data_IF_122648598164
#
_entry.id   IF_122648598164
#
_cell.length_a   1.000
_cell.length_b   1.000
_cell.length_c   1.000
_cell.angle_alpha   90.00
_cell.angle_beta   90.00
_cell.angle_gamma   90.00
#
_symmetry.space_group_name_H-M   'P 1'
#
loop_
_entity.id
_entity.type
_entity.pdbx_description
1 polymer ?
#
# COMPACT_ATOMS: atom_id res chain seq x y z
N UNK A 1 -1.42 25.52 -4.26
CA UNK A 1 -0.77 24.38 -4.51
C UNK A 1 -1.03 23.81 -2.90
N UNK A 2 -1.87 22.45 -3.33
CA UNK A 2 -2.11 21.59 -1.75
C UNK A 2 -0.98 21.17 -0.70
N UNK A 3 -0.93 21.31 0.31
CA UNK A 3 0.01 21.07 1.18
C UNK A 3 0.95 19.89 0.86
N UNK A 4 1.30 19.23 0.27
CA UNK A 4 2.10 17.78 -0.07
C UNK A 4 3.05 17.30 1.23
N UNK A 5 4.02 18.91 1.94
CA UNK A 5 4.85 18.08 2.67
C UNK A 5 4.73 17.84 4.19
N UNK A 6 3.68 16.62 3.95
CA UNK A 6 2.96 16.14 5.46
C UNK A 6 4.06 14.50 5.04
N UNK A 7 3.50 13.88 3.87
CA UNK A 7 3.95 12.68 3.38
C UNK A 7 5.33 12.64 2.30
N UNK A 8 6.51 13.40 2.43
CA UNK A 8 7.71 13.02 1.55
C UNK A 8 7.78 11.88 1.17
N UNK A 9 7.08 10.53 1.70
CA UNK A 9 7.82 9.49 1.39
C UNK A 9 6.19 8.36 0.96
N UNK A 10 6.70 7.47 -0.01
CA UNK A 10 5.53 7.13 -0.81
C UNK A 10 5.74 5.19 -0.38
N UNK A 11 4.54 4.32 -0.14
CA UNK A 11 5.23 3.23 -0.28
C UNK A 11 4.75 2.23 -1.53
N UNK A 12 5.22 1.61 -2.09
CA UNK A 12 4.37 0.96 -3.03
C UNK A 12 3.72 -0.31 -2.24
N UNK A 13 2.92 -0.38 -2.95
CA UNK A 13 1.89 -1.67 -3.16
C UNK A 13 2.55 -2.96 -3.87
N UNK A 14 2.21 -4.51 -3.75
CA UNK A 14 2.66 -5.05 -4.15
C UNK A 14 2.45 -5.15 -5.74
N UNK A 15 0.94 -4.83 -5.81
CA UNK A 15 0.59 -4.92 -6.97
C UNK A 15 1.11 -3.53 -8.03
N UNK A 16 1.47 -2.89 -7.45
CA UNK A 16 2.15 -1.75 -8.60
C UNK A 16 3.76 -2.67 -8.86
N UNK A 17 4.16 -3.23 -7.67
CA UNK A 17 5.37 -3.97 -8.54
C UNK A 17 5.41 -4.87 -9.18
N UNK A 18 4.35 -6.04 -9.03
CA UNK A 18 3.75 -6.92 -10.30
C UNK A 18 3.90 -6.56 -11.50
N UNK A 19 3.10 -4.79 -11.39
CA UNK A 19 2.64 -5.00 -13.36
C UNK A 19 3.92 -4.50 -13.70
N UNK A 20 5.51 -4.35 -12.92
CA UNK A 20 6.87 -4.22 -13.92
C UNK A 20 6.99 -5.50 -14.33
N UNK A 21 6.61 -6.69 -13.82
CA UNK A 21 7.04 -8.14 -14.10
C UNK A 21 5.67 -8.48 -15.27
N UNK A 22 4.79 -7.84 -15.66
CA UNK A 22 3.73 -8.16 -16.18
C UNK A 22 4.01 -7.50 -18.12
N UNK A 23 4.64 -8.66 -18.89
CA UNK A 23 3.99 -7.46 -20.40
C UNK A 23 3.14 -6.64 -20.87
N UNK A 24 2.19 -6.69 -19.82
CA UNK A 24 0.86 -5.62 -20.16
C UNK A 24 0.91 -4.74 -19.85
N UNK A 25 1.45 -4.50 -18.49
CA UNK A 25 1.37 -3.12 -17.60
C UNK A 25 2.75 -3.29 -17.15
N UNK A 26 3.60 -3.48 -17.48
CA UNK A 26 5.14 -3.32 -17.74
C UNK A 26 5.15 -1.64 -18.18
N UNK A 27 4.90 -1.00 -18.92
CA UNK A 27 4.80 0.34 -19.27
C UNK A 27 3.72 1.45 -18.15
N UNK A 28 2.90 0.80 -18.06
CA UNK A 28 2.46 1.17 -16.38
C UNK A 28 3.06 1.87 -15.35
N UNK A 29 3.65 0.15 -15.08
CA UNK A 29 4.39 0.24 -13.51
C UNK A 29 5.81 1.31 -14.17
N UNK A 30 6.34 1.70 -14.86
CA UNK A 30 7.16 2.30 -15.50
C UNK A 30 6.71 4.08 -15.40
N UNK A 31 5.87 4.27 -15.68
CA UNK A 31 4.63 5.68 -15.56
C UNK A 31 4.68 5.85 -14.16
N UNK A 32 4.11 4.69 -13.21
CA UNK A 32 3.81 4.88 -12.12
C UNK A 32 4.49 5.33 -11.17
N UNK A 33 6.33 4.58 -11.82
CA UNK A 33 7.50 4.86 -10.86
C UNK A 33 8.25 6.17 -11.02
N UNK A 34 7.66 6.70 -12.58
CA UNK A 34 8.85 8.31 -12.84
C UNK A 34 7.53 9.39 -12.01
N UNK A 35 5.77 8.90 -12.61
CA UNK A 35 5.47 9.64 -11.67
C UNK A 35 5.65 9.87 -10.20
N UNK A 36 5.29 9.21 -9.45
CA UNK A 36 5.62 9.12 -7.83
C UNK A 36 6.79 9.63 -7.50
N UNK A 37 8.02 9.00 -8.08
CA UNK A 37 9.49 9.20 -7.55
C UNK A 37 9.39 10.98 -8.21
N UNK A 38 9.02 11.77 -9.32
CA UNK A 38 8.87 12.71 -8.86
C UNK A 38 8.55 13.47 -8.14
N UNK A 39 7.85 13.19 -6.94
CA UNK A 39 6.82 13.75 -6.20
C UNK A 39 7.27 13.26 -4.74
N UNK A 40 7.20 11.70 -4.75
CA UNK A 40 7.70 11.26 -3.18
C UNK A 40 9.07 10.40 -3.65
N UNK A 41 9.70 10.00 -2.19
CA UNK A 41 10.62 9.20 -1.92
C UNK A 41 9.88 7.94 -2.23
N UNK A 42 10.49 6.87 -3.13
CA UNK A 42 9.52 5.53 -3.33
C UNK A 42 10.21 4.58 -2.00
N UNK A 43 9.57 3.35 -1.17
CA UNK A 43 10.03 2.31 0.02
C UNK A 43 8.95 1.88 -0.75
N UNK A 44 9.50 0.39 -0.01
CA UNK A 44 8.94 -1.19 0.10
C UNK A 44 8.81 -1.24 1.30
N UNK A 45 7.89 -2.07 1.80
CA UNK A 45 7.72 -2.84 2.58
C UNK A 45 8.17 -4.19 2.53
N UNK A 46 8.79 -5.15 3.86
CA UNK A 46 9.96 -6.10 3.56
C UNK A 46 8.41 -7.41 3.44
N UNK A 47 7.45 -7.21 3.60
CA UNK A 47 6.22 -7.66 2.94
C UNK A 47 5.86 -7.88 1.76
N UNK A 48 5.98 -6.76 1.04
CA UNK A 48 5.83 -6.88 -0.79
C UNK A 48 7.25 -7.18 -0.99
N UNK A 49 8.24 -7.23 -0.62
CA UNK A 49 9.32 -7.74 -1.01
C UNK A 49 9.27 -9.70 -0.88
N UNK A 50 9.04 -10.11 0.32
CA UNK A 50 8.81 -11.38 0.67
C UNK A 50 7.41 -11.92 -0.44
N UNK A 51 6.29 -10.92 -0.82
CA UNK A 51 5.47 -11.55 -1.73
C UNK A 51 5.94 -11.60 -2.97
N UNK A 52 6.44 -10.49 -3.54
CA UNK A 52 7.15 -10.63 -5.14
C UNK A 52 8.29 -11.77 -5.26
N UNK A 53 8.84 -11.97 -4.36
CA UNK A 53 9.92 -13.18 -4.59
C UNK A 53 9.16 -14.47 -4.04
N UNK A 54 7.92 -14.54 -3.78
CA UNK A 54 7.36 -15.60 -3.34
C UNK A 54 6.35 -16.06 -4.58
N UNK A 55 6.06 -14.97 -5.58
CA UNK A 55 4.66 -15.40 -6.27
C UNK A 55 5.82 -15.41 -7.94
N UNK A 56 7.14 -15.15 -8.03
CA UNK A 56 7.40 -15.12 -8.92
C UNK A 56 8.25 -16.57 -9.48
N UNK A 57 8.46 -16.75 -10.69
CA UNK A 57 8.79 -18.16 -11.57
C UNK A 57 10.75 -18.00 -10.99
N UNK A 58 11.53 -18.99 -10.89
CA UNK A 58 12.25 -19.13 -10.24
C UNK A 58 13.23 -18.14 -11.24
N UNK A 59 13.08 -18.40 -12.09
CA UNK A 59 14.03 -17.75 -13.30
C UNK A 59 13.92 -16.07 -13.20
N UNK A 60 12.89 -15.48 -12.81
CA UNK A 60 12.47 -13.96 -12.61
C UNK A 60 13.15 -13.45 -11.40
N UNK A 61 13.73 -14.59 -10.31
CA UNK A 61 13.75 -14.00 -9.32
C UNK A 61 15.22 -13.08 -9.15
N UNK A 62 15.74 -13.06 -9.89
CA UNK A 62 17.19 -12.12 -10.28
C UNK A 62 16.94 -10.83 -10.23
N UNK A 63 15.69 -10.61 -11.53
CA UNK A 63 15.00 -9.40 -12.38
C UNK A 63 14.31 -8.72 -11.57
N UNK A 64 13.69 -9.32 -10.58
CA UNK A 64 12.39 -8.69 -9.27
C UNK A 64 13.28 -8.96 -8.36
N UNK A 65 14.67 -9.05 -7.55
CA UNK A 65 16.06 -8.94 -6.62
C UNK A 65 16.13 -7.67 -6.99
N UNK A 66 16.65 -7.49 -8.51
CA UNK A 66 17.51 -6.61 -8.85
C UNK A 66 16.51 -4.80 -8.52
N UNK A 67 14.68 -5.49 -9.26
CA UNK A 67 13.70 -4.04 -8.81
C UNK A 67 13.74 -3.85 -7.68
N UNK A 68 13.45 -4.67 -6.83
CA UNK A 68 13.21 -4.35 -5.43
C UNK A 68 14.32 -3.92 -4.77
N UNK A 69 15.59 -4.76 -4.68
CA UNK A 69 16.51 -3.87 -3.99
C UNK A 69 16.79 -2.27 -4.34
N UNK A 70 16.13 -1.28 -5.36
CA UNK A 70 16.85 -0.43 -6.41
C UNK A 70 15.29 -0.03 -5.12
N UNK A 71 14.67 0.07 -4.14
CA UNK A 71 13.72 0.69 -3.24
C UNK A 71 14.49 0.36 -2.06
N UNK A 72 14.42 1.71 -1.08
CA UNK A 72 14.32 1.59 0.35
C UNK A 72 13.66 0.47 1.38
N UNK A 73 13.94 -1.04 1.68
CA UNK A 73 13.24 -1.37 2.49
C UNK A 73 12.63 -1.04 3.28
N UNK A 74 11.26 -1.23 4.53
CA UNK A 74 10.98 -0.72 5.60
C UNK A 74 10.42 -2.14 6.28
N UNK A 75 11.37 -2.49 7.84
CA UNK A 75 10.84 -3.65 8.28
C UNK A 75 9.02 -3.79 8.99
N UNK A 76 8.80 -5.09 8.83
CA UNK A 76 7.66 -5.08 9.75
C UNK A 76 7.89 -5.74 11.08
N UNK A 77 8.01 -4.17 11.70
CA UNK A 77 8.27 -4.36 13.20
C UNK A 77 7.24 -4.83 13.98
N UNK A 78 7.70 -5.17 15.57
CA UNK A 78 6.37 -5.13 16.83
C UNK A 78 5.46 -4.35 16.35
N UNK A 79 5.60 -2.56 16.22
CA UNK A 79 4.33 -1.69 16.43
C UNK A 79 3.48 -1.53 14.80
N UNK A 80 4.43 -2.21 13.69
CA UNK A 80 3.52 -2.61 12.61
C UNK A 80 2.71 -4.26 12.95
N UNK A 81 3.04 -4.89 13.11
CA UNK A 81 2.20 -5.91 13.64
C UNK A 81 1.20 -5.68 14.87
N UNK A 82 1.70 -4.71 15.65
CA UNK A 82 0.35 -4.41 16.78
C UNK A 82 -0.53 -3.34 15.88
N UNK A 83 -0.50 -2.67 14.87
CA UNK A 83 -1.37 -1.83 14.18
C UNK A 83 -2.05 -2.70 13.11
N UNK A 84 -1.27 -3.56 12.83
CA UNK A 84 -2.04 -4.31 11.87
C UNK A 84 -3.46 -5.00 12.45
N UNK A 85 -3.09 -5.92 13.66
CA UNK A 85 -4.29 -6.63 14.22
C UNK A 85 -5.29 -5.95 15.22
N UNK A 86 -4.94 -4.45 15.02
CA UNK A 86 -5.72 -3.45 15.55
C UNK A 86 -6.49 -2.90 14.15
N UNK A 87 -5.94 -3.10 12.89
CA UNK A 87 -6.44 -2.50 12.03
C UNK A 87 -7.36 -3.58 11.59
N UNK A 88 -6.88 -5.11 11.66
CA UNK A 88 -7.75 -5.82 11.29
C UNK A 88 -9.02 -6.00 12.18
N UNK A 89 -8.99 -5.80 13.25
CA UNK A 89 -10.46 -5.54 14.11
C UNK A 89 -11.29 -4.68 14.15
N UNK A 90 -10.58 -3.24 13.62
CA UNK A 90 -11.74 -2.52 13.03
C UNK A 90 -12.01 -3.00 12.08
N UNK A 91 -11.52 -3.32 11.10
CA UNK A 91 -12.03 -3.39 10.14
C UNK A 91 -13.75 -4.06 9.96
N UNK A 92 -13.40 -5.19 10.96
CA UNK A 92 -14.58 -6.84 11.15
C UNK A 92 -15.31 -5.74 12.19
N UNK A 93 -15.09 -5.07 12.91
CA UNK A 93 -16.06 -4.21 13.82
C UNK A 93 -16.93 -2.73 13.35
N UNK A 94 -16.08 -2.24 12.48
CA UNK A 94 -16.68 -0.59 12.09
C UNK A 94 -17.66 -1.21 10.68
N UNK A 95 -18.78 -0.23 10.98
CA UNK A 95 -19.87 -0.74 10.43
C UNK A 95 -20.05 0.29 8.59
N UNK A 96 -18.78 0.46 8.33
CA UNK A 96 -18.14 1.10 6.85
C UNK A 96 -17.21 -0.15 6.36
N UNK A 97 -16.83 -0.67 7.05
CA UNK A 97 -16.01 -1.53 6.50
C UNK A 97 -15.70 -2.82 6.75
N UNK A 98 -16.98 -3.49 7.21
CA UNK A 98 -17.07 -4.65 7.63
C UNK A 98 -17.61 -5.91 7.01
N UNK A 99 -18.07 -5.00 5.74
CA UNK A 99 -18.80 -5.61 4.42
C UNK A 99 -18.26 -6.12 3.74
N UNK A 100 -16.48 -5.20 3.64
CA UNK A 100 -15.42 -5.22 2.45
C UNK A 100 -14.21 -6.46 3.34
N UNK A 101 -14.17 -6.45 4.63
CA UNK A 101 -13.26 -6.81 5.02
C UNK A 101 -12.91 -8.06 4.42
N UNK A 102 -13.64 -9.25 4.03
CA UNK A 102 -13.42 -10.69 3.81
C UNK A 102 -12.27 -10.44 2.48
N UNK A 103 -12.95 -9.03 2.03
CA UNK A 103 -12.25 -9.12 0.53
C UNK A 103 -10.43 -8.20 0.86
N UNK A 104 -9.95 -8.18 2.05
CA UNK A 104 -9.13 -7.39 2.14
C UNK A 104 -7.55 -8.53 2.60
N UNK A 105 -6.91 -8.79 2.29
CA UNK A 105 -5.35 -9.97 2.57
C UNK A 105 -5.18 -9.26 4.03
N UNK A 106 -4.39 -10.37 4.91
CA UNK A 106 -3.35 -10.20 5.69
C UNK A 106 -2.15 -8.98 5.49
N UNK A 107 -1.86 -9.40 3.99
CA UNK A 107 -0.60 -8.52 3.41
C UNK A 107 -0.86 -6.73 3.58
N UNK A 108 -2.66 -6.70 2.49
CA UNK A 108 -2.50 -5.26 2.33
C UNK A 108 -2.97 -4.61 4.12
N UNK A 109 -3.42 -5.26 4.79
CA UNK A 109 -3.59 -4.92 6.51
C UNK A 109 -1.48 -4.50 6.72
N UNK A 110 -0.93 -5.49 6.72
CA UNK A 110 0.45 -5.44 7.35
C UNK A 110 0.98 -3.91 6.29
N UNK A 111 0.68 -3.95 5.19
CA UNK A 111 0.95 -2.70 4.10
C UNK A 111 0.33 -1.88 5.03
N UNK A 112 -0.97 -1.54 5.09
CA UNK A 112 -1.44 -0.53 5.25
C UNK A 112 -0.79 -0.05 7.16
N UNK A 113 -0.96 -1.04 8.07
CA UNK A 113 0.25 -0.85 9.04
C UNK A 113 1.21 -0.38 9.10
N UNK A 114 2.47 -0.67 8.08
CA UNK A 114 3.25 0.14 7.59
C UNK A 114 3.25 1.05 7.25
N UNK A 115 2.51 1.96 6.60
CA UNK A 115 1.83 3.03 6.08
C UNK A 115 1.28 4.11 7.32
N UNK A 116 0.25 3.41 8.28
CA UNK A 116 0.39 4.10 9.61
C UNK A 116 0.85 4.50 10.67
N UNK A 117 2.15 3.62 10.93
CA UNK A 117 3.17 3.82 11.75
C UNK A 117 4.31 4.69 11.65
N UNK A 118 4.40 4.83 9.83
CA UNK A 118 5.38 5.72 9.44
C UNK A 118 5.16 7.30 8.37
N UNK A 119 3.60 7.06 9.01
CA UNK A 119 3.17 8.23 8.07
C UNK A 119 3.01 8.39 6.47
N UNK A 120 3.34 7.23 6.16
CA UNK A 120 3.25 7.05 4.38
C UNK A 120 2.34 6.80 3.48
N UNK A 121 2.49 7.46 2.49
CA UNK A 121 1.36 7.35 1.21
C UNK A 121 1.36 6.51 0.78
N UNK A 122 0.06 5.36 0.56
CA UNK A 122 0.12 3.81 -0.03
C UNK A 122 0.12 4.46 -1.69
N UNK A 123 1.01 4.53 -2.11
CA UNK A 123 0.29 4.06 -4.42
C UNK A 123 0.06 2.42 -4.72
N UNK A 124 -1.08 2.55 -4.91
CA UNK A 124 -2.13 1.01 -5.27
C UNK A 124 -2.73 1.10 -6.53
N UNK A 125 -3.26 0.78 -6.98
CA UNK A 125 -3.99 0.15 -8.34
C UNK A 125 -5.50 -0.54 -7.90
N UNK A 126 -5.30 -0.79 -6.29
CA UNK A 126 -6.73 -1.18 -5.81
C UNK A 126 -6.68 -0.50 -4.66
N UNK A 127 -7.48 0.37 -4.65
CA UNK A 127 -7.61 1.22 -3.43
C UNK A 127 -8.75 1.05 -2.19
N UNK A 128 -9.61 -0.69 -2.67
CA UNK A 128 -10.56 -1.12 -1.91
C UNK A 128 -9.64 -1.85 -1.09
N UNK A 129 -8.30 -2.32 -1.38
CA UNK A 129 -7.39 -2.90 -0.41
C UNK A 129 -7.59 -2.23 1.03
N UNK A 130 -7.04 -0.85 0.66
CA UNK A 130 -6.95 0.28 1.38
C UNK A 130 -8.53 1.35 1.90
N UNK A 131 -9.51 0.46 2.42
CA UNK A 131 -10.54 0.87 2.50
C UNK A 131 -10.47 2.24 3.24
N UNK A 132 -11.61 3.49 2.81
CA UNK A 132 -12.20 4.78 3.78
C UNK A 132 -12.92 4.27 4.94
N UNK A 133 -12.82 5.23 5.56
CA UNK A 133 -11.85 6.26 5.87
C UNK A 133 -10.94 6.18 6.88
N UNK A 134 -10.16 4.71 6.83
CA UNK A 134 -9.24 4.84 7.39
C UNK A 134 -7.81 4.94 6.31
N UNK A 135 -7.94 5.32 4.97
CA UNK A 135 -7.28 5.89 4.28
C UNK A 135 -7.97 6.55 3.39
N UNK A 136 -7.52 8.13 3.13
CA UNK A 136 -7.60 8.77 2.18
C UNK A 136 -6.99 9.40 1.10
N UNK A 137 -7.99 9.47 -0.05
CA UNK A 137 -7.03 9.44 -1.51
C UNK A 137 -6.52 11.44 -1.19
N UNK A 138 -5.56 11.21 -1.91
CA UNK A 138 -4.52 12.60 -1.97
C UNK A 138 -4.64 12.89 -3.56
N UNK A 139 -4.30 11.82 -4.19
CA UNK A 139 -4.55 12.00 -5.45
C UNK A 139 -4.81 10.65 -6.72
N UNK A 140 -5.41 10.87 -7.82
CA UNK A 140 -5.24 9.95 -8.71
C UNK A 140 -4.54 9.72 -10.03
N UNK A 141 -4.25 8.80 -10.75
CA UNK A 141 -3.82 9.13 -12.19
C UNK A 141 -4.06 7.64 -12.71
N UNK A 142 -4.86 8.10 -13.97
CA UNK A 142 -5.27 7.54 -14.76
C UNK A 142 -3.98 6.98 -15.64
N UNK A 143 -3.74 5.82 -16.14
CA UNK A 143 -2.76 5.29 -16.94
C UNK A 143 -3.49 4.18 -17.88
N UNK A 144 -2.83 4.17 -19.06
CA UNK A 144 -3.25 3.19 -19.70
C UNK A 144 -1.97 1.97 -20.32
N UNK A 145 -2.81 0.42 -20.32
CA UNK A 145 -2.13 -0.49 -20.43
C UNK A 145 -1.34 -0.40 -21.89
N UNK A 146 -0.58 -1.54 -22.09
CA UNK A 146 0.11 -1.93 -23.38
C UNK A 146 -1.48 -2.20 -24.40
N UNK A 147 -2.58 -2.17 -24.26
CA UNK A 147 -3.92 -3.13 -24.42
C UNK A 147 -4.89 -1.93 -24.81
N UNK A 148 -4.02 -0.73 -24.53
CA UNK A 148 -5.30 0.44 -24.31
C UNK A 148 -6.32 0.48 -22.91
N UNK A 149 -6.22 -0.19 -22.03
CA UNK A 149 -7.22 -0.27 -20.93
C UNK A 149 -6.66 0.31 -19.74
N UNK A 150 -7.68 1.76 -19.49
CA UNK A 150 -7.07 2.68 -18.07
C UNK A 150 -6.88 1.93 -17.10
N UNK A 151 -6.36 2.02 -16.33
CA UNK A 151 -5.77 1.52 -14.83
C UNK A 151 -5.86 3.14 -13.79
N UNK A 152 -6.07 2.92 -12.89
CA UNK A 152 -6.38 3.64 -11.97
C UNK A 152 -5.59 3.88 -11.44
N UNK A 153 -4.70 4.42 -10.25
CA UNK A 153 -3.67 4.57 -9.23
C UNK A 153 -3.75 5.47 -8.68
N UNK A 154 -4.10 5.12 -7.31
CA UNK A 154 -4.13 5.78 -6.14
C UNK A 154 -3.12 6.26 -5.37
N UNK A 155 -2.94 7.75 -4.80
CA UNK A 155 -2.12 7.85 -3.51
C UNK A 155 -3.29 8.11 -2.27
N UNK A 156 -2.89 7.01 -1.57
CA UNK A 156 -3.98 7.03 -0.46
C UNK A 156 -2.81 7.32 0.95
N UNK A 157 -3.14 8.51 1.92
CA UNK A 157 -2.53 8.87 3.24
C UNK A 157 -3.53 8.18 4.49
N UNK A 158 -3.01 7.49 5.14
CA UNK A 158 -3.72 7.20 6.05
C UNK A 158 -4.26 8.10 7.47
N UNK A 159 -5.50 7.83 7.27
CA UNK A 159 -5.75 9.05 8.43
C UNK A 159 -6.01 8.66 9.92
N UNK A 160 -4.95 9.22 10.56
CA UNK A 160 -4.33 8.82 11.90
C UNK A 160 -5.59 9.31 12.95
N UNK A 161 -6.02 9.93 12.41
CA UNK A 161 -7.41 10.96 13.50
C UNK A 161 -8.42 9.37 13.64
N UNK A 162 -9.12 9.20 12.47
CA UNK A 162 -9.70 8.56 12.17
C UNK A 162 -9.31 6.82 13.50
N UNK A 163 -8.37 6.33 13.18
CA UNK A 163 -8.16 4.49 13.23
C UNK A 163 -7.83 5.29 15.24
N UNK A 164 -6.96 6.36 15.29
CA UNK A 164 -7.61 6.67 16.99
C UNK A 164 -8.52 6.60 17.59
N UNK A 165 -9.21 7.07 16.96
CA UNK A 165 -11.14 7.45 17.41
C UNK A 165 -11.77 5.70 17.07
N UNK A 166 -11.19 4.93 16.48
CA UNK A 166 -11.38 3.57 16.32
C UNK A 166 -11.09 2.82 17.39
N UNK A 167 -9.99 2.78 17.35
CA UNK A 167 -9.15 1.93 18.57
C UNK A 167 -9.78 1.79 20.00
N UNK A 168 -10.09 3.07 20.10
CA UNK A 168 -10.72 3.22 21.74
C UNK A 168 -12.31 2.52 21.74
N UNK A 169 -12.73 1.79 20.92
CA UNK A 169 -13.90 1.23 20.31
C UNK A 169 -13.73 -0.08 19.86
N UNK A 170 -12.66 -0.39 18.89
CA UNK A 170 -12.85 -1.44 18.09
C UNK A 170 -11.47 -2.82 18.85
N UNK A 171 -10.18 -1.94 19.58
CA UNK A 171 -9.39 -2.50 20.23
C UNK A 171 -9.09 -1.84 20.81
N UNK A 172 -9.83 -1.94 22.04
CA UNK A 172 -9.55 -1.36 23.81
C UNK A 172 -8.46 -2.08 24.14
N UNK A 173 -7.31 -1.28 24.55
CA UNK A 173 -6.08 -2.01 25.43
C UNK A 173 -6.77 -2.63 27.02
N UNK A 174 -6.48 -3.50 26.78
CA UNK A 174 -7.42 -4.34 28.08
C UNK A 174 -6.55 -4.16 29.36
N UNK A 175 -6.38 -2.88 29.91
CA UNK A 175 -6.71 -2.82 31.23
C UNK A 175 -7.55 -3.46 32.16
#
# INVERSE_FOLDING_TARGET
MPNSKQFGVALLDTNILDYAFKSRTKVVASQVLATVSSVYTTVISEYARFEIYRGLAMERVPLAKALVNSFTPYAVTKDVLDIAAALATCYEKDDVTKRTRAGISDGDIIMGATAFVHKFVIITANRMDFPAPYFEEVSSYEMTDAKKKPIMIYALKPNIAYLNRMLAVCYPDGN
#
